data_IF_177677421205
#
_entry.id   IF_177677421205
#
_cell.length_a   1.000
_cell.length_b   1.000
_cell.length_c   1.000
_cell.angle_alpha   90.00
_cell.angle_beta   90.00
_cell.angle_gamma   90.00
#
_symmetry.space_group_name_H-M   'P 1'
#
loop_
_entity.id
_entity.type
_entity.pdbx_description
1 polymer ?
#
# COMPACT_ATOMS: atom_id res chain seq x y z
N UNK A 1 -10.92 5.08 -7.89
CA UNK A 1 -9.70 4.42 -6.78
C UNK A 1 -10.72 3.37 -6.41
N UNK A 2 -10.46 1.91 -6.25
CA UNK A 2 -11.14 0.98 -4.76
C UNK A 2 -10.18 0.33 -4.06
N UNK A 3 -10.56 -0.37 -3.28
CA UNK A 3 -9.89 -1.00 -2.25
C UNK A 3 -9.78 -2.70 -3.01
N UNK A 4 -9.00 -3.10 -3.70
CA UNK A 4 -9.07 -4.66 -4.49
C UNK A 4 -8.59 -5.97 -3.23
N UNK A 5 -7.52 -5.34 -2.44
CA UNK A 5 -6.70 -6.54 -1.83
C UNK A 5 -6.93 -5.91 -0.25
N UNK A 6 -6.95 -6.86 0.91
CA UNK A 6 -6.70 -6.66 2.05
C UNK A 6 -5.92 -7.93 2.83
N UNK A 7 -5.66 -7.33 3.71
CA UNK A 7 -4.96 -8.61 4.93
C UNK A 7 -5.40 -7.94 6.08
N UNK A 8 -6.00 -8.51 6.81
CA UNK A 8 -5.48 -8.39 8.35
C UNK A 8 -4.56 -9.67 8.79
N UNK A 9 -3.62 -8.64 10.18
CA UNK A 9 -2.61 -9.16 10.42
C UNK A 9 -3.04 -9.75 11.78
N UNK A 10 -3.65 -8.46 12.69
CA UNK A 10 -3.59 -8.47 13.53
C UNK A 10 -5.32 -8.26 14.40
N UNK A 11 -6.02 -9.34 15.43
CA UNK A 11 -6.98 -9.13 15.22
C UNK A 11 -7.02 -9.02 16.86
N UNK A 12 -7.94 -7.75 17.69
CA UNK A 12 -7.99 -7.42 18.67
C UNK A 12 -9.28 -5.95 18.67
N UNK A 13 -10.19 -6.65 19.71
CA UNK A 13 -11.17 -5.42 19.61
C UNK A 13 -11.22 -4.35 19.87
N UNK A 14 -9.98 -3.71 20.36
CA UNK A 14 -9.94 -2.32 20.84
C UNK A 14 -9.70 -1.17 20.15
N UNK A 15 -8.51 -1.05 19.17
CA UNK A 15 -7.67 -0.28 18.72
C UNK A 15 -7.26 -0.97 17.43
N UNK A 16 -7.54 -0.22 16.64
CA UNK A 16 -7.40 -0.52 14.75
C UNK A 16 -6.29 0.73 14.34
N UNK A 17 -5.29 -0.24 13.59
CA UNK A 17 -4.29 0.78 12.60
C UNK A 17 -4.66 0.14 11.44
N UNK A 18 -4.40 0.88 10.55
CA UNK A 18 -4.75 0.71 8.65
C UNK A 18 -3.11 1.40 8.24
N UNK A 19 -2.80 0.51 7.14
CA UNK A 19 -1.46 0.55 6.49
C UNK A 19 -2.46 0.69 4.95
N UNK A 20 -2.49 1.68 3.91
CA UNK A 20 -3.36 1.84 2.29
C UNK A 20 -1.70 1.97 2.11
N UNK A 21 -2.13 0.86 0.90
CA UNK A 21 -0.74 1.25 0.03
C UNK A 21 -1.37 0.73 -1.24
N UNK A 22 -0.37 1.03 -2.50
CA UNK A 22 -0.59 0.60 -3.70
C UNK A 22 -0.37 -0.64 -4.45
N UNK A 23 -1.62 -1.14 -4.91
CA UNK A 23 -1.12 -2.61 -6.06
C UNK A 23 -0.36 -2.20 -7.03
N UNK A 24 0.17 -3.78 -7.32
CA UNK A 24 1.90 -3.26 -8.38
C UNK A 24 1.23 -2.48 -9.23
N UNK A 25 -0.28 -3.20 -9.75
CA UNK A 25 -0.76 -2.53 -11.19
C UNK A 25 -0.93 -1.24 -11.57
N UNK A 26 -1.14 -0.35 -10.25
CA UNK A 26 -1.30 0.99 -9.89
C UNK A 26 0.37 1.33 -10.03
N UNK A 27 1.19 0.95 -9.14
CA UNK A 27 2.41 1.42 -8.65
C UNK A 27 3.13 1.38 -9.85
N UNK A 28 3.17 1.39 -10.78
CA UNK A 28 3.72 1.15 -12.29
C UNK A 28 3.84 2.22 -12.95
N UNK A 29 2.96 3.39 -12.94
CA UNK A 29 2.73 4.20 -13.57
C UNK A 29 3.23 5.60 -12.51
N UNK A 30 3.16 5.25 -11.51
CA UNK A 30 4.12 6.46 -10.50
C UNK A 30 5.72 6.58 -10.45
N UNK A 31 6.16 7.07 -9.26
CA UNK A 31 7.78 7.67 -9.05
C UNK A 31 8.28 5.95 -9.30
N UNK A 32 9.24 6.00 -9.45
CA UNK A 32 10.21 4.63 -9.43
C UNK A 32 9.91 4.25 -7.66
N UNK A 33 10.08 2.94 -7.38
CA UNK A 33 10.18 2.22 -6.09
C UNK A 33 9.43 2.96 -5.05
N UNK A 34 7.83 3.31 -5.28
CA UNK A 34 6.80 3.51 -4.61
C UNK A 34 6.53 1.83 -3.99
N UNK A 35 6.58 2.04 -2.69
CA UNK A 35 6.04 0.83 -1.83
C UNK A 35 4.69 0.30 -2.40
N UNK A 36 4.12 -1.11 -2.46
CA UNK A 36 3.37 -1.62 -2.70
C UNK A 36 2.69 -2.83 -2.34
N UNK A 37 1.43 -3.24 -1.92
CA UNK A 37 1.01 -4.70 -1.84
C UNK A 37 1.32 -5.35 -1.32
N UNK A 38 2.09 -6.17 -3.10
CA UNK A 38 3.05 -7.42 -3.04
C UNK A 38 4.53 -6.83 -2.70
N UNK A 39 5.18 -6.41 -2.46
CA UNK A 39 6.27 -6.13 -2.03
C UNK A 39 6.28 -6.25 -0.38
N UNK A 40 5.02 -6.02 -0.27
CA UNK A 40 4.99 -6.05 1.85
C UNK A 40 4.27 -7.19 2.17
N UNK A 41 3.65 -8.07 1.09
CA UNK A 41 3.25 -9.63 1.20
C UNK A 41 3.95 -10.41 1.82
N UNK A 42 5.68 -10.58 1.97
CA UNK A 42 6.11 -11.62 1.92
C UNK A 42 6.56 -11.46 3.27
N UNK A 43 6.12 -10.27 4.17
CA UNK A 43 6.43 -9.90 5.65
C UNK A 43 5.51 -9.84 6.71
N UNK A 44 3.99 -10.27 6.15
CA UNK A 44 2.68 -10.52 6.59
C UNK A 44 2.96 -11.24 7.95
N UNK A 45 3.94 -12.88 7.49
CA UNK A 45 4.11 -13.48 8.23
C UNK A 45 4.93 -12.97 9.79
N UNK A 46 6.12 -12.68 9.17
CA UNK A 46 7.15 -11.78 9.84
C UNK A 46 6.12 -10.90 11.10
N UNK A 47 5.25 -9.77 10.55
CA UNK A 47 4.57 -9.25 10.98
C UNK A 47 3.53 -9.59 12.10
N UNK A 48 2.29 -10.78 11.76
CA UNK A 48 1.86 -11.44 12.59
C UNK A 48 2.44 -11.86 13.57
N UNK A 49 3.59 -12.29 13.44
CA UNK A 49 4.29 -13.20 14.74
C UNK A 49 5.02 -12.56 15.73
N UNK A 50 5.29 -10.92 14.81
CA UNK A 50 5.73 -9.92 16.18
C UNK A 50 4.63 -9.16 16.65
N UNK A 51 3.15 -9.18 16.13
CA UNK A 51 2.49 -8.31 16.50
C UNK A 51 1.38 -9.46 17.30
N UNK A 52 1.62 -10.39 17.84
CA UNK A 52 0.79 -11.45 18.27
C UNK A 52 0.54 -11.09 19.77
N UNK A 53 1.72 -10.17 20.35
CA UNK A 53 1.23 -9.73 21.54
C UNK A 53 1.11 -8.25 21.88
N UNK A 54 0.69 -7.45 21.00
CA UNK A 54 0.22 -6.47 21.15
C UNK A 54 -1.56 -6.41 20.51
N UNK A 55 -2.31 -6.06 21.39
CA UNK A 55 -4.01 -4.98 22.18
C UNK A 55 -3.81 -4.43 20.72
N UNK A 56 -4.30 -4.96 19.66
CA UNK A 56 -4.78 -4.49 18.68
C UNK A 56 -5.08 -4.77 17.12
N UNK A 57 -5.30 -4.09 16.18
CA UNK A 57 -5.65 -4.60 14.85
C UNK A 57 -5.18 -4.12 14.26
N UNK A 58 -4.41 -4.96 13.11
CA UNK A 58 -3.38 -4.03 12.35
C UNK A 58 -4.19 -5.02 10.28
N UNK A 59 -4.84 -3.57 9.68
CA UNK A 59 -4.97 -3.60 8.88
C UNK A 59 -4.11 -3.24 7.50
N UNK A 60 -4.23 -4.22 6.45
CA UNK A 60 -3.65 -3.42 5.18
C UNK A 60 -4.55 -3.43 4.01
N UNK A 61 -4.47 -2.41 3.16
CA UNK A 61 -5.48 -2.12 2.04
C UNK A 61 -4.23 -1.94 0.72
N UNK A 62 -4.71 -2.55 -0.10
CA UNK A 62 -3.84 -2.68 -1.04
C UNK A 62 -5.26 -1.36 -2.28
N UNK A 63 -4.81 -0.74 -2.40
CA UNK A 63 -5.76 0.37 -3.58
C UNK A 63 -5.56 0.69 -4.82
N UNK A 64 -6.20 0.65 -6.03
CA UNK A 64 -5.86 0.46 -7.13
C UNK A 64 -7.10 1.87 -7.75
N UNK A 65 -6.49 2.26 -9.57
CA UNK A 65 -6.96 2.78 -10.32
C UNK A 65 -8.51 1.76 -10.56
N UNK A 66 -9.81 2.96 -11.28
CA UNK A 66 -10.44 2.21 -11.44
C UNK A 66 -10.63 1.44 -13.26
N UNK A 67 -9.86 3.06 -13.67
CA UNK A 67 -9.56 2.44 -15.17
C UNK A 67 -8.20 3.25 -15.61
N UNK A 68 -7.90 2.57 -16.82
CA UNK A 68 -6.76 3.30 -17.16
C UNK A 68 -6.86 4.21 -18.33
N UNK A 69 -6.33 5.21 -18.98
CA UNK A 69 -6.61 6.48 -20.37
C UNK A 69 -5.26 6.91 -20.68
N UNK A 70 -4.89 6.83 -21.99
CA UNK A 70 -3.80 8.05 -22.25
C UNK A 70 -4.27 9.79 -22.68
N UNK A 71 -5.68 10.07 -22.19
CA UNK A 71 -6.31 11.07 -22.44
C UNK A 71 -6.54 11.89 -21.44
N UNK A 72 -6.09 11.36 -20.15
CA UNK A 72 -6.14 12.55 -18.93
C UNK A 72 -4.76 12.38 -18.52
N UNK A 73 -4.90 13.93 -18.07
CA UNK A 73 -3.48 14.32 -17.46
C UNK A 73 -2.11 13.79 -16.56
N UNK A 74 -0.83 13.55 -16.86
CA UNK A 74 -0.41 12.77 -15.62
C UNK A 74 0.14 13.90 -14.59
N UNK A 75 0.31 12.48 -13.60
CA UNK A 75 0.09 13.81 -12.28
C UNK A 75 1.67 13.98 -12.27
N UNK A 76 1.51 15.68 -12.05
CA UNK A 76 3.18 16.16 -11.95
C UNK A 76 4.14 15.47 -11.12
N UNK A 77 5.21 15.69 -10.94
CA UNK A 77 6.61 14.76 -9.67
C UNK A 77 7.36 16.00 -9.52
N UNK A 78 7.77 16.18 -8.34
CA UNK A 78 8.23 16.72 -7.50
C UNK A 78 9.81 16.74 -8.09
N UNK A 79 10.48 17.29 -7.02
CA UNK A 79 12.26 17.27 -7.58
C UNK A 79 13.08 16.67 -6.23
N UNK A 80 12.26 15.45 -6.63
CA UNK A 80 12.92 14.69 -4.94
C UNK A 80 14.21 13.32 -5.38
N UNK A 81 14.53 13.66 -4.16
CA UNK A 81 15.70 12.40 -4.66
C UNK A 81 17.25 12.47 -5.93
N UNK A 82 16.55 11.93 -6.78
CA UNK A 82 17.59 12.11 -8.13
C UNK A 82 16.70 12.37 -9.37
N UNK A 83 15.67 13.54 -9.47
CA UNK A 83 15.12 13.92 -10.26
C UNK A 83 16.12 14.94 -10.68
N UNK A 84 16.21 15.04 -12.10
CA UNK A 84 16.42 15.91 -12.56
C UNK A 84 15.86 17.58 -12.80
N UNK A 85 15.84 18.62 -12.38
CA UNK A 85 15.70 20.14 -12.65
C UNK A 85 15.27 20.58 -13.75
#
# INVERSE_FOLDING_TARGET
MKVIKHEQLISSPDIASFVVVLCRNLAQYLTDRIGNFEELEPYFDFWRNCGACYQGSLLIFGVEHDQTSYEVPRIPKGTDGRAKA
#
